data_IF_384645818499
#
_entry.id   IF_384645818499
#
_cell.length_a   1.000
_cell.length_b   1.000
_cell.length_c   1.000
_cell.angle_alpha   90.00
_cell.angle_beta   90.00
_cell.angle_gamma   90.00
#
_symmetry.space_group_name_H-M   'P 1'
#
loop_
_entity.id
_entity.type
_entity.pdbx_description
1 polymer ?
#
# COMPACT_ATOMS: atom_id res chain seq x y z
N UNK A 1 60.65 -21.62 -13.31
CA UNK A 1 58.80 -21.25 -12.86
C UNK A 1 58.49 -21.74 -14.46
N UNK A 2 57.17 -22.17 -15.14
CA UNK A 2 57.04 -23.17 -16.29
C UNK A 2 56.29 -22.09 -16.92
N UNK A 3 56.62 -21.28 -18.06
CA UNK A 3 55.80 -20.58 -18.32
C UNK A 3 54.47 -20.52 -19.13
N UNK A 4 53.74 -22.18 -19.19
CA UNK A 4 52.63 -22.78 -19.00
C UNK A 4 51.77 -22.14 -17.77
N UNK A 5 52.43 -22.31 -16.74
CA UNK A 5 51.85 -21.67 -15.17
C UNK A 5 51.43 -20.00 -15.16
N UNK A 6 52.35 -19.08 -15.90
CA UNK A 6 52.37 -17.54 -15.82
C UNK A 6 51.16 -17.25 -17.08
N UNK A 7 51.07 -18.08 -17.91
CA UNK A 7 50.18 -17.71 -19.03
C UNK A 7 48.90 -18.27 -18.29
N UNK A 8 48.61 -19.43 -17.87
CA UNK A 8 47.64 -19.68 -16.75
C UNK A 8 46.79 -18.37 -16.05
N UNK A 9 47.96 -17.84 -14.89
CA UNK A 9 47.74 -16.79 -13.83
C UNK A 9 47.53 -15.23 -14.82
N UNK A 10 47.75 -15.25 -16.12
CA UNK A 10 47.53 -13.85 -16.98
C UNK A 10 45.65 -13.88 -17.27
N UNK A 11 45.46 -15.09 -17.80
CA UNK A 11 44.02 -15.58 -17.99
C UNK A 11 42.91 -15.16 -17.10
N UNK A 12 43.08 -16.02 -16.56
CA UNK A 12 42.13 -16.14 -15.29
C UNK A 12 41.70 -14.37 -15.26
N UNK A 13 42.11 -12.81 -15.37
CA UNK A 13 41.57 -11.61 -14.58
C UNK A 13 40.87 -11.51 -16.26
N UNK A 14 41.22 -11.82 -17.31
CA UNK A 14 40.60 -11.67 -18.77
C UNK A 14 39.39 -11.79 -18.56
N UNK A 15 39.07 -13.39 -17.85
CA UNK A 15 37.78 -14.20 -18.18
C UNK A 15 37.11 -13.31 -17.45
N UNK A 16 37.46 -13.37 -16.35
CA UNK A 16 36.71 -12.44 -15.24
C UNK A 16 36.26 -10.90 -15.97
N UNK A 17 36.42 -10.18 -16.88
CA UNK A 17 36.20 -9.27 -17.63
C UNK A 17 34.87 -9.52 -18.84
N UNK A 18 35.21 -10.89 -19.47
CA UNK A 18 34.01 -11.53 -20.40
C UNK A 18 32.64 -11.39 -19.36
N UNK A 19 32.86 -11.97 -18.16
CA UNK A 19 31.84 -12.52 -17.56
C UNK A 19 30.95 -10.44 -17.77
N UNK A 20 29.89 -10.45 -18.20
CA UNK A 20 28.84 -9.55 -18.39
C UNK A 20 28.79 -9.47 -17.00
N UNK A 21 29.37 -8.25 -16.16
CA UNK A 21 29.14 -8.16 -14.99
C UNK A 21 27.89 -7.94 -14.76
N UNK A 22 26.99 -8.46 -14.73
CA UNK A 22 25.29 -8.55 -14.21
C UNK A 22 25.33 -7.90 -13.38
N UNK A 23 24.84 -6.32 -14.46
CA UNK A 23 24.23 -5.20 -13.70
C UNK A 23 23.80 -5.14 -12.40
N UNK A 24 24.37 -5.54 -11.52
CA UNK A 24 23.70 -6.03 -9.72
C UNK A 24 21.97 -6.35 -9.93
N UNK A 25 21.55 -7.24 -10.43
CA UNK A 25 20.52 -7.58 -10.40
C UNK A 25 20.58 -7.35 -8.62
N UNK A 26 20.06 -7.16 -8.17
CA UNK A 26 19.86 -7.47 -6.38
C UNK A 26 18.10 -8.06 -7.41
N UNK A 27 18.21 -9.44 -6.29
CA UNK A 27 17.27 -10.52 -6.52
C UNK A 27 16.05 -9.41 -6.51
N UNK A 28 16.16 -8.45 -5.08
CA UNK A 28 14.96 -7.73 -4.86
C UNK A 28 14.33 -7.10 -6.42
N UNK A 29 15.43 -6.50 -7.67
CA UNK A 29 15.08 -5.88 -8.84
C UNK A 29 14.58 -7.19 -9.30
N UNK A 30 15.15 -8.12 -9.72
CA UNK A 30 14.29 -8.91 -10.69
C UNK A 30 13.26 -9.21 -10.19
N UNK A 31 13.04 -9.58 -8.86
CA UNK A 31 11.84 -9.67 -8.31
C UNK A 31 10.59 -8.51 -8.65
N UNK A 32 10.98 -7.65 -8.52
CA UNK A 32 10.01 -6.39 -8.40
C UNK A 32 9.61 -6.34 -10.20
N UNK A 33 10.30 -6.48 -10.68
CA UNK A 33 10.76 -6.25 -12.18
C UNK A 33 9.74 -7.44 -13.15
N UNK A 34 9.84 -8.57 -12.11
CA UNK A 34 8.62 -10.05 -12.56
C UNK A 34 7.63 -9.70 -11.43
N UNK A 35 6.98 -8.94 -10.90
CA UNK A 35 6.00 -8.66 -9.79
C UNK A 35 5.03 -7.64 -11.23
N UNK A 36 6.23 -6.32 -11.83
CA UNK A 36 5.65 -5.57 -12.10
C UNK A 36 5.10 -5.82 -13.47
N UNK A 37 5.57 -7.28 -14.59
CA UNK A 37 5.74 -7.50 -15.23
C UNK A 37 4.21 -8.39 -15.33
N UNK A 38 4.04 -9.00 -14.56
CA UNK A 38 3.16 -10.24 -13.89
C UNK A 38 1.37 -8.90 -13.53
N UNK A 39 1.39 -7.52 -12.92
CA UNK A 39 0.55 -6.70 -12.86
C UNK A 39 -0.01 -6.26 -14.26
N UNK A 40 1.37 -6.05 -15.01
CA UNK A 40 1.00 -5.28 -16.57
C UNK A 40 0.60 -6.27 -17.37
N UNK A 41 1.10 -7.44 -17.46
CA UNK A 41 0.68 -8.79 -18.27
C UNK A 41 -1.26 -8.91 -17.69
N UNK A 42 -1.79 -8.92 -16.51
CA UNK A 42 -3.14 -9.08 -16.02
C UNK A 42 -4.06 -8.19 -16.84
N UNK A 43 -3.37 -7.07 -17.09
CA UNK A 43 -3.98 -5.68 -17.28
C UNK A 43 -4.44 -5.21 -16.11
N UNK A 44 -3.57 -5.29 -14.66
CA UNK A 44 -4.18 -4.99 -13.28
C UNK A 44 -3.91 -3.39 -13.28
N UNK A 45 -4.94 -2.92 -13.55
CA UNK A 45 -4.99 -1.47 -13.10
C UNK A 45 -5.48 -1.93 -11.71
N UNK A 46 -4.71 -1.70 -10.69
CA UNK A 46 -5.22 -1.70 -9.02
C UNK A 46 -6.75 -0.76 -9.33
N UNK A 47 -8.05 -1.14 -8.86
CA UNK A 47 -9.15 -0.65 -9.35
C UNK A 47 -9.01 0.26 -9.20
N UNK A 48 -9.23 2.17 -9.89
CA UNK A 48 -9.04 2.44 -9.23
C UNK A 48 -9.48 2.97 -8.05
N UNK A 49 -9.25 3.27 -6.67
CA UNK A 49 -10.11 2.30 -5.30
C UNK A 49 -11.15 2.99 -5.06
N UNK A 50 -12.10 2.90 -6.08
CA UNK A 50 -13.80 2.86 -5.73
C UNK A 50 -14.26 2.37 -4.90
N UNK A 51 -13.23 3.20 -3.59
CA UNK A 51 -14.24 3.48 -2.37
C UNK A 51 -15.17 4.16 -2.22
N UNK A 52 -16.38 3.29 -2.30
CA UNK A 52 -17.86 4.15 -1.98
C UNK A 52 -18.00 4.38 -0.65
N UNK A 53 -17.75 4.96 -0.36
CA UNK A 53 -18.48 5.66 0.69
C UNK A 53 -19.90 5.54 1.23
N UNK A 54 -20.04 4.22 1.84
CA UNK A 54 -21.31 4.26 2.62
C UNK A 54 -21.35 5.07 3.37
N UNK A 55 -22.94 5.96 3.82
CA UNK A 55 -22.86 6.65 4.64
C UNK A 55 -24.58 5.67 5.38
N UNK A 56 -24.71 5.70 6.74
CA UNK A 56 -25.87 5.56 6.92
C UNK A 56 -26.37 6.71 8.48
N UNK A 57 -27.95 7.09 8.35
CA UNK A 57 -28.22 7.63 8.97
C UNK A 57 -28.71 6.57 10.62
N UNK A 58 -28.11 7.08 11.70
CA UNK A 58 -29.02 6.68 12.97
C UNK A 58 -30.17 7.45 14.09
N UNK A 59 -30.79 7.66 14.43
CA UNK A 59 -31.77 8.10 15.06
C UNK A 59 -32.01 7.00 16.15
N UNK A 60 -31.89 7.79 17.51
CA UNK A 60 -32.31 7.42 18.92
C UNK A 60 -33.08 8.57 19.63
N UNK A 61 -33.81 8.60 20.68
CA UNK A 61 -34.64 9.39 21.26
C UNK A 61 -33.74 9.85 22.48
N UNK A 62 -34.34 11.25 22.84
CA UNK A 62 -32.59 11.90 24.01
C UNK A 62 -32.12 12.42 23.82
N UNK A 63 -30.85 12.33 24.28
CA UNK A 63 -29.75 13.18 23.77
C UNK A 63 -28.28 12.97 23.43
N UNK A 64 -28.34 10.87 23.16
CA UNK A 64 -27.63 10.98 22.45
C UNK A 64 -27.92 9.65 21.41
N UNK A 65 -26.70 9.50 20.73
CA UNK A 65 -26.91 8.87 19.39
C UNK A 65 -25.56 7.99 18.51
N UNK A 66 -25.72 6.97 18.57
CA UNK A 66 -24.47 6.00 18.55
C UNK A 66 -24.55 5.42 16.92
N UNK A 67 -23.47 5.74 16.28
CA UNK A 67 -22.90 5.23 14.83
C UNK A 67 -23.01 3.11 15.54
N UNK A 68 -22.93 2.67 14.59
CA UNK A 68 -22.87 1.38 14.91
C UNK A 68 -20.94 1.18 14.48
N UNK A 69 -20.66 -0.10 15.54
CA UNK A 69 -19.40 -0.35 15.28
C UNK A 69 -18.60 -0.18 14.19
N UNK A 70 -17.45 0.35 13.83
CA UNK A 70 -16.77 0.08 12.50
C UNK A 70 -16.97 1.55 12.17
N UNK A 71 -17.67 2.21 12.39
CA UNK A 71 -18.27 3.20 11.30
C UNK A 71 -18.24 5.00 12.17
N UNK A 72 -17.76 6.05 11.55
CA UNK A 72 -17.06 7.21 11.88
C UNK A 72 -18.67 7.98 12.00
N UNK A 73 -19.12 9.12 12.79
CA UNK A 73 -20.33 9.86 12.92
C UNK A 73 -19.36 11.06 12.10
N UNK A 74 -20.14 11.50 11.18
CA UNK A 74 -19.54 12.26 10.03
C UNK A 74 -20.09 13.86 10.18
N UNK A 75 -21.64 13.43 10.65
CA UNK A 75 -22.30 14.78 11.80
C UNK A 75 -23.50 14.49 12.57
N UNK A 76 -24.09 15.33 13.13
CA UNK A 76 -25.12 14.88 13.75
C UNK A 76 -26.28 16.10 13.36
N UNK A 77 -27.41 15.38 13.88
CA UNK A 77 -28.47 16.20 14.12
C UNK A 77 -29.26 16.39 14.91
N UNK A 78 -30.35 17.32 15.54
CA UNK A 78 -30.91 17.83 16.88
C UNK A 78 -32.02 17.90 16.65
N UNK A 79 -33.35 17.47 17.61
CA UNK A 79 -34.40 17.97 17.15
C UNK A 79 -34.83 19.95 17.88
N UNK A 80 -35.70 20.21 17.90
CA UNK A 80 -35.94 21.73 18.15
C UNK A 80 -34.98 22.68 17.69
N UNK A 81 -34.53 22.12 16.31
CA UNK A 81 -33.93 23.59 15.99
C UNK A 81 -32.10 23.59 16.67
N UNK A 82 -32.29 22.86 17.75
CA UNK A 82 -30.61 22.90 17.98
C UNK A 82 -29.67 22.48 17.19
N UNK A 83 -28.73 23.28 17.11
CA UNK A 83 -27.13 23.05 16.15
C UNK A 83 -26.10 22.88 16.92
N UNK A 84 -26.41 23.17 18.38
CA UNK A 84 -25.77 22.69 19.22
C UNK A 84 -25.33 21.43 19.71
N UNK A 85 -24.27 20.43 19.42
CA UNK A 85 -23.88 18.86 18.79
C UNK A 85 -22.31 18.65 18.84
N UNK A 86 -21.64 17.57 20.28
CA UNK A 86 -20.57 17.10 19.82
C UNK A 86 -20.28 15.78 19.27
N UNK A 87 -19.33 15.43 18.98
CA UNK A 87 -18.95 14.05 18.66
C UNK A 87 -18.20 13.31 19.88
N UNK A 88 -18.56 12.30 20.58
CA UNK A 88 -17.72 12.02 21.82
C UNK A 88 -17.37 10.08 21.23
N UNK A 89 -16.15 10.05 21.38
CA UNK A 89 -15.56 9.01 21.01
C UNK A 89 -15.58 8.15 19.64
N UNK A 90 -15.56 9.47 18.55
CA UNK A 90 -15.40 9.32 17.27
C UNK A 90 -17.01 8.85 16.42
N UNK A 91 -17.82 7.91 17.47
CA UNK A 91 -19.06 7.55 16.93
C UNK A 91 -20.29 7.64 17.46
N UNK A 92 -20.09 8.51 18.47
CA UNK A 92 -21.50 9.28 19.39
C UNK A 92 -21.72 10.25 19.32
N UNK A 93 -23.03 10.86 18.58
CA UNK A 93 -23.56 12.38 18.57
C UNK A 93 -23.86 13.20 20.08
N UNK A 94 -23.81 13.39 20.84
CA UNK A 94 -24.67 14.45 21.71
C UNK A 94 -25.02 15.93 21.33
N UNK A 95 -26.05 15.90 21.77
CA UNK A 95 -27.24 16.82 21.50
C UNK A 95 -27.36 16.92 22.87
#
# INVERSE_FOLDING_TARGET
MKPASCLLLMLIPLFQLMIPGDAQCSLDAAVDKKIKAALNKLEYKPPALTQKLLCVSVTASGKLASCPAYIAATGCACGYACSSWDVQRENMCHC
#
